data_IF_743969379366
#
_entry.id   IF_743969379366
#
_cell.length_a   1.000
_cell.length_b   1.000
_cell.length_c   1.000
_cell.angle_alpha   90.00
_cell.angle_beta   90.00
_cell.angle_gamma   90.00
#
_symmetry.space_group_name_H-M   'P 1'
#
loop_
_entity.id
_entity.type
_entity.pdbx_description
1 polymer ?
#
# COMPACT_ATOMS: atom_id res chain seq x y z
N UNK A 1 -1.93 10.80 -17.22
CA UNK A 1 -2.99 11.21 -18.06
C UNK A 1 -3.76 12.72 -17.32
N UNK A 2 -4.41 13.25 -18.02
CA UNK A 2 -5.47 14.37 -17.94
C UNK A 2 -6.22 13.78 -16.46
N UNK A 3 -5.70 14.74 -15.36
CA UNK A 3 -6.18 14.82 -14.09
C UNK A 3 -7.53 14.45 -14.20
N UNK A 4 -8.74 14.94 -15.02
CA UNK A 4 -9.81 14.74 -14.95
C UNK A 4 -10.42 13.40 -15.49
N UNK A 5 -9.47 12.21 -15.79
CA UNK A 5 -9.95 11.58 -16.46
C UNK A 5 -10.05 10.52 -14.98
N UNK A 6 -8.49 10.70 -14.83
CA UNK A 6 -8.18 10.10 -13.52
C UNK A 6 -9.11 10.41 -11.90
N UNK A 7 -9.99 11.45 -12.48
CA UNK A 7 -10.75 11.72 -11.13
C UNK A 7 -12.53 11.11 -11.38
N UNK A 8 -12.61 11.10 -13.01
CA UNK A 8 -13.79 10.00 -13.27
C UNK A 8 -13.96 8.42 -12.62
N UNK A 9 -12.08 8.00 -13.27
CA UNK A 9 -12.31 7.05 -13.25
C UNK A 9 -12.15 6.20 -11.49
N UNK A 10 -11.58 6.80 -10.62
CA UNK A 10 -11.73 7.16 -9.23
C UNK A 10 -13.28 6.83 -8.55
N UNK A 11 -14.02 8.03 -8.77
CA UNK A 11 -15.31 7.60 -8.78
C UNK A 11 -16.32 6.06 -9.18
N UNK A 12 -15.70 5.57 -10.45
CA UNK A 12 -16.50 4.93 -10.83
C UNK A 12 -15.87 3.77 -9.72
N UNK A 13 -14.33 2.97 -9.53
CA UNK A 13 -14.23 2.76 -9.21
C UNK A 13 -14.39 2.76 -7.09
N UNK A 14 -14.43 3.54 -6.91
CA UNK A 14 -15.41 3.54 -5.71
C UNK A 14 -16.81 3.44 -5.74
N UNK A 15 -17.69 3.78 -6.67
CA UNK A 15 -19.11 3.71 -6.46
C UNK A 15 -19.42 2.30 -7.35
N UNK A 16 -18.83 1.18 -7.81
CA UNK A 16 -19.30 0.18 -8.74
C UNK A 16 -20.21 -0.20 -8.18
N UNK A 17 -21.64 -0.95 -9.36
CA UNK A 17 -21.83 -0.13 -10.57
C UNK A 17 -22.46 0.80 -10.59
N UNK A 18 -21.52 1.85 -11.58
CA UNK A 18 -21.93 3.05 -11.62
C UNK A 18 -23.07 3.64 -12.92
N UNK A 19 -24.29 3.92 -12.64
CA UNK A 19 -25.15 4.53 -13.72
C UNK A 19 -23.95 6.22 -14.15
N UNK A 20 -24.91 6.35 -15.76
CA UNK A 20 -24.16 7.95 -15.68
C UNK A 20 -24.81 9.13 -15.19
N UNK A 21 -25.71 9.16 -14.54
CA UNK A 21 -26.59 10.36 -13.77
C UNK A 21 -26.30 10.37 -12.49
N UNK A 22 -25.89 9.14 -12.04
CA UNK A 22 -25.25 8.95 -10.21
C UNK A 22 -23.65 9.45 -10.34
N UNK A 23 -22.93 9.05 -11.69
CA UNK A 23 -21.26 9.66 -12.06
C UNK A 23 -21.55 11.26 -12.48
N UNK A 24 -22.84 11.62 -13.07
CA UNK A 24 -23.23 13.43 -13.16
C UNK A 24 -23.13 14.20 -11.55
N UNK A 25 -24.01 13.43 -10.86
CA UNK A 25 -24.47 13.48 -9.61
C UNK A 25 -22.99 14.14 -8.58
N UNK A 26 -22.46 12.97 -8.41
CA UNK A 26 -20.61 12.70 -7.68
C UNK A 26 -20.20 13.75 -8.42
N UNK A 27 -20.00 14.35 -9.73
CA UNK A 27 -19.28 14.94 -10.56
C UNK A 27 -19.42 16.47 -10.16
N UNK A 28 -19.93 17.15 -9.48
CA UNK A 28 -20.05 18.60 -9.07
C UNK A 28 -19.82 19.60 -9.61
N UNK A 29 -19.00 19.02 -10.21
CA UNK A 29 -18.50 20.30 -11.34
C UNK A 29 -18.63 20.32 -12.73
N UNK A 30 -18.76 21.86 -13.37
CA UNK A 30 -19.21 21.83 -14.79
C UNK A 30 -18.88 21.16 -15.88
N UNK A 31 -19.57 19.71 -15.83
CA UNK A 31 -18.92 18.61 -17.03
C UNK A 31 -20.01 18.08 -17.41
N UNK A 32 -20.44 19.03 -19.13
CA UNK A 32 -21.22 18.58 -20.10
C UNK A 32 -21.15 17.14 -19.86
N UNK A 33 -22.75 16.83 -19.90
CA UNK A 33 -22.89 15.28 -20.10
C UNK A 33 -22.04 14.34 -21.99
N UNK A 34 -22.19 15.50 -23.31
CA UNK A 34 -21.53 15.28 -23.73
C UNK A 34 -19.54 15.18 -24.08
N UNK A 35 -18.99 15.84 -22.64
CA UNK A 35 -17.60 15.56 -22.27
C UNK A 35 -17.41 14.47 -21.22
N UNK A 36 -18.57 14.08 -20.45
CA UNK A 36 -18.54 12.92 -19.70
C UNK A 36 -18.22 11.46 -20.62
N UNK A 37 -19.31 11.42 -21.64
CA UNK A 37 -19.38 10.20 -22.96
C UNK A 37 -18.17 10.66 -23.27
N UNK A 38 -17.15 11.02 -23.57
CA UNK A 38 -16.21 11.43 -25.31
C UNK A 38 -15.40 10.66 -23.62
N UNK A 39 -15.14 11.27 -22.40
CA UNK A 39 -14.10 10.70 -21.16
C UNK A 39 -14.61 9.19 -20.70
N UNK A 40 -15.63 8.44 -20.77
CA UNK A 40 -16.16 7.14 -20.65
C UNK A 40 -15.67 6.38 -22.10
N UNK A 41 -16.22 7.23 -23.05
CA UNK A 41 -15.45 6.27 -24.60
C UNK A 41 -13.81 5.93 -24.58
N UNK A 42 -13.34 6.95 -24.07
CA UNK A 42 -11.84 7.02 -23.99
C UNK A 42 -11.30 6.15 -22.49
N UNK A 43 -11.64 5.81 -21.94
CA UNK A 43 -11.45 4.88 -20.72
C UNK A 43 -11.89 3.51 -21.24
N UNK A 44 -13.29 2.94 -21.70
CA UNK A 44 -13.36 1.55 -22.28
C UNK A 44 -12.38 1.52 -23.30
N UNK A 45 -11.85 2.44 -24.10
CA UNK A 45 -10.91 2.22 -25.21
C UNK A 45 -9.62 2.09 -24.84
N UNK A 46 -9.15 2.09 -23.47
CA UNK A 46 -8.04 2.18 -22.84
C UNK A 46 -8.48 0.82 -21.79
N UNK A 47 -9.31 0.17 -22.48
CA UNK A 47 -9.55 -1.07 -20.90
C UNK A 47 -9.70 -1.05 -19.82
N UNK A 48 -10.07 0.52 -19.72
CA UNK A 48 -10.30 0.41 -17.67
C UNK A 48 -11.14 0.74 -17.30
N UNK A 49 -12.42 0.66 -17.78
CA UNK A 49 -13.48 -0.22 -17.73
C UNK A 49 -14.66 -0.91 -18.84
N UNK A 50 -15.25 -1.55 -18.03
CA UNK A 50 -16.47 -2.07 -18.82
C UNK A 50 -17.58 -1.54 -18.80
N UNK A 51 -18.83 -1.78 -19.89
CA UNK A 51 -20.01 -1.61 -20.28
C UNK A 51 -20.80 -2.47 -19.78
N UNK A 52 -21.33 -2.25 -18.44
CA UNK A 52 -22.60 -3.53 -18.48
C UNK A 52 -24.02 -3.02 -18.83
N UNK A 53 -24.95 -3.99 -19.17
CA UNK A 53 -26.67 -3.36 -19.73
C UNK A 53 -26.61 -2.90 -20.81
N UNK A 54 -27.88 -2.07 -21.20
CA UNK A 54 -28.43 -1.61 -22.54
C UNK A 54 -29.40 -0.42 -21.93
N UNK A 55 -29.35 0.98 -22.83
CA UNK A 55 -30.00 2.23 -22.56
C UNK A 55 -29.86 2.51 -21.02
N UNK A 56 -31.05 2.86 -20.25
CA UNK A 56 -30.98 3.69 -19.29
C UNK A 56 -30.51 2.92 -18.25
N UNK A 57 -29.80 1.77 -18.46
CA UNK A 57 -29.35 0.58 -17.46
C UNK A 57 -27.77 0.07 -17.78
N UNK A 58 -27.85 0.72 -18.51
CA UNK A 58 -26.19 1.14 -18.76
C UNK A 58 -25.41 1.23 -17.32
N UNK A 59 -24.37 0.49 -16.80
CA UNK A 59 -23.74 0.48 -15.85
C UNK A 59 -21.85 0.20 -16.61
N UNK A 60 -21.60 1.26 -15.30
CA UNK A 60 -19.61 0.81 -15.98
C UNK A 60 -18.98 0.41 -14.55
N UNK A 61 -18.49 -0.30 -14.88
CA UNK A 61 -17.34 -0.87 -13.87
C UNK A 61 -15.85 -1.28 -14.32
N UNK A 62 -15.28 -0.32 -13.34
CA UNK A 62 -13.93 -0.45 -13.66
C UNK A 62 -13.40 -1.58 -13.37
N UNK A 63 -12.09 -2.28 -14.05
CA UNK A 63 -11.64 -3.24 -14.94
C UNK A 63 -10.38 -3.34 -13.31
N UNK A 64 -9.91 -4.37 -12.33
CA UNK A 64 -9.66 -4.25 -11.23
C UNK A 64 -8.13 -4.56 -11.37
N UNK A 65 -7.19 -5.02 -12.72
CA UNK A 65 -6.22 -4.69 -12.53
C UNK A 65 -5.45 -3.62 -12.68
N UNK A 66 -5.89 -2.74 -13.28
CA UNK A 66 -5.43 -1.59 -13.79
C UNK A 66 -6.10 -0.22 -12.72
N UNK A 67 -6.82 -0.54 -12.25
CA UNK A 67 -7.29 0.25 -10.56
C UNK A 67 -6.02 0.40 -9.48
N UNK A 68 -5.24 -0.64 -9.44
CA UNK A 68 -4.15 -0.53 -8.79
C UNK A 68 -3.09 0.83 -9.01
N UNK A 69 -2.76 1.36 -10.76
CA UNK A 69 -2.40 2.00 -10.79
C UNK A 69 -2.97 3.36 -10.49
N UNK A 70 -3.72 3.58 -10.29
CA UNK A 70 -4.15 5.05 -10.05
C UNK A 70 -4.12 5.55 -8.39
N UNK A 71 -4.08 6.48 -8.98
CA UNK A 71 -2.87 7.76 -6.82
C UNK A 71 -4.20 7.62 -6.41
N UNK A 72 -4.38 7.25 -5.12
CA UNK A 72 -5.23 7.65 -3.74
C UNK A 72 -5.31 8.62 -3.44
N UNK A 73 -5.94 9.72 -3.17
CA UNK A 73 -5.68 11.07 -2.25
C UNK A 73 -5.64 10.29 -0.63
N UNK A 74 -4.36 10.20 -0.51
CA UNK A 74 -4.01 9.80 1.33
C UNK A 74 -4.93 10.31 1.97
N UNK A 75 -4.76 11.76 1.68
CA UNK A 75 -5.70 12.67 3.16
C UNK A 75 -6.98 12.39 3.16
N UNK A 76 -7.48 11.98 1.72
CA UNK A 76 -9.12 11.81 2.03
C UNK A 76 -9.29 10.79 2.31
N UNK A 77 -8.42 9.80 2.36
CA UNK A 77 -8.35 8.00 3.00
C UNK A 77 -8.53 8.14 4.62
N UNK A 78 -7.06 8.97 5.11
CA UNK A 78 -7.05 9.21 6.49
C UNK A 78 -7.78 10.19 7.27
N UNK A 79 -8.57 10.97 6.52
CA UNK A 79 -9.68 11.81 7.27
C UNK A 79 -11.18 10.82 7.83
N UNK A 80 -11.04 9.58 7.04
CA UNK A 80 -12.19 8.72 7.71
C UNK A 80 -11.62 8.03 8.52
N UNK A 81 -12.64 7.35 9.56
CA UNK A 81 -12.58 6.58 10.89
C UNK A 81 -12.18 4.99 10.04
N UNK A 82 -11.16 4.53 10.79
CA UNK A 82 -11.20 2.99 10.18
C UNK A 82 -12.05 2.38 10.61
N UNK A 83 -13.75 2.53 10.84
CA UNK A 83 -14.69 1.49 10.93
C UNK A 83 -15.66 2.28 9.98
N UNK A 84 -15.42 3.14 9.16
CA UNK A 84 -16.04 3.52 7.98
C UNK A 84 -15.46 3.21 6.56
N UNK A 85 -14.14 3.17 6.67
CA UNK A 85 -13.60 2.70 5.33
C UNK A 85 -14.35 1.88 4.33
N UNK A 86 -14.06 2.10 3.09
CA UNK A 86 -14.84 1.24 2.03
C UNK A 86 -13.39 0.14 2.47
N UNK A 87 -13.66 -0.83 2.72
CA UNK A 87 -12.69 -2.01 2.74
C UNK A 87 -13.41 -3.45 2.84
N UNK A 88 -12.78 -4.75 1.90
CA UNK A 88 -13.35 -5.91 2.09
C UNK A 88 -12.99 -6.12 3.56
N UNK A 89 -14.36 -7.29 3.58
CA UNK A 89 -13.98 -8.29 5.04
C UNK A 89 -13.43 -9.15 4.75
N UNK A 90 -12.16 -9.61 4.06
CA UNK A 90 -11.46 -10.58 3.52
C UNK A 90 -10.54 -10.05 2.76
N UNK A 91 -9.06 -10.57 3.40
CA UNK A 91 -7.83 -10.80 2.51
C UNK A 91 -8.54 -10.96 0.74
N UNK A 92 -8.09 -10.06 -0.03
CA UNK A 92 -8.23 -10.89 -1.55
C UNK A 92 -6.60 -11.25 -2.02
N UNK A 93 -6.37 -12.70 -2.24
CA UNK A 93 -5.16 -13.69 -2.44
C UNK A 93 -5.16 -13.10 -3.84
N UNK A 94 -6.22 -12.92 -4.84
CA UNK A 94 -5.83 -12.79 -6.16
C UNK A 94 -4.91 -10.91 -6.47
N UNK A 95 -5.08 -10.62 -5.65
CA UNK A 95 -3.86 -9.07 -5.68
C UNK A 95 -2.58 -9.68 -5.83
N UNK A 96 -2.15 -10.93 -5.63
CA UNK A 96 -0.65 -11.40 -6.06
C UNK A 96 -0.60 -11.23 -7.57
N UNK A 97 -1.90 -12.07 -8.17
CA UNK A 97 -1.84 -12.49 -9.78
C UNK A 97 -2.13 -11.17 -10.18
N UNK A 98 -2.44 -10.39 -9.71
CA UNK A 98 -2.99 -8.68 -10.32
C UNK A 98 -1.27 -7.77 -10.19
N UNK A 99 -0.48 -8.44 -9.14
CA UNK A 99 0.64 -7.96 -9.11
C UNK A 99 1.73 -8.34 -10.15
N UNK A 100 1.52 -9.35 -10.08
CA UNK A 100 2.54 -10.05 -11.05
C UNK A 100 2.26 -9.51 -12.53
N UNK A 101 1.07 -9.34 -13.19
CA UNK A 101 1.07 -9.00 -14.15
C UNK A 101 0.83 -7.78 -14.56
N UNK A 102 0.93 -6.87 -13.81
CA UNK A 102 0.95 -5.35 -13.92
C UNK A 102 2.41 -4.80 -13.59
N UNK A 103 2.81 -3.74 -15.09
CA UNK A 103 3.95 -2.88 -14.75
C UNK A 103 3.38 -1.62 -13.89
N UNK A 104 3.99 -1.99 -12.99
CA UNK A 104 3.48 -0.60 -11.81
C UNK A 104 4.10 0.53 -12.17
N UNK A 105 5.68 0.64 -12.40
CA UNK A 105 6.61 1.37 -12.41
C UNK A 105 7.39 1.49 -13.86
N UNK A 106 7.16 3.16 -14.54
CA UNK A 106 7.74 3.57 -15.80
C UNK A 106 9.00 3.54 -15.63
N UNK A 107 9.39 2.83 -16.93
CA UNK A 107 10.87 2.85 -17.66
C UNK A 107 12.02 4.14 -16.30
N UNK A 108 11.59 5.57 -16.54
CA UNK A 108 12.37 6.49 -15.87
C UNK A 108 12.40 5.85 -14.45
N UNK A 109 11.22 5.43 -13.96
CA UNK A 109 11.13 5.17 -12.48
C UNK A 109 11.65 4.00 -11.83
N UNK A 110 12.00 3.03 -13.04
CA UNK A 110 12.98 2.10 -12.85
C UNK A 110 14.30 2.32 -13.28
N UNK A 111 14.75 3.09 -13.81
CA UNK A 111 15.61 3.42 -14.03
C UNK A 111 16.44 4.39 -12.90
N UNK A 112 15.52 5.08 -12.09
CA UNK A 112 15.91 5.87 -11.36
C UNK A 112 15.58 4.82 -10.12
N UNK A 113 14.70 3.75 -9.75
CA UNK A 113 15.24 3.01 -8.71
C UNK A 113 16.91 1.97 -8.75
N UNK A 114 16.67 1.66 -9.84
CA UNK A 114 18.28 1.26 -10.41
C UNK A 114 19.29 1.82 -9.88
N UNK A 115 19.42 3.00 -10.17
CA UNK A 115 20.56 4.11 -10.10
C UNK A 115 21.17 4.08 -8.61
N UNK A 116 19.52 4.18 -8.25
CA UNK A 116 19.78 4.77 -6.51
C UNK A 116 19.83 3.25 -5.82
N UNK A 117 19.24 2.01 -5.82
CA UNK A 117 19.83 0.99 -5.83
C UNK A 117 21.48 0.52 -5.73
N UNK A 118 22.02 0.97 -7.22
CA UNK A 118 23.54 0.71 -7.04
C UNK A 118 24.26 1.97 -6.44
N UNK A 119 24.04 2.71 -5.76
CA UNK A 119 24.42 3.87 -4.98
C UNK A 119 24.23 3.57 -3.53
N UNK A 120 22.78 2.49 -3.06
CA UNK A 120 22.79 2.40 -2.03
C UNK A 120 24.06 0.97 -1.89
N UNK A 121 24.37 -0.12 -2.97
CA UNK A 121 24.88 -1.10 -2.48
C UNK A 121 26.28 -0.68 -2.59
N UNK A 122 26.66 -0.06 -3.17
CA UNK A 122 28.10 0.94 -3.26
C UNK A 122 28.83 1.11 -1.62
N UNK A 123 27.65 2.23 -0.81
CA UNK A 123 28.08 2.92 0.28
C UNK A 123 26.86 1.56 1.42
N UNK A 124 26.89 0.43 1.13
CA UNK A 124 26.49 -0.51 2.00
C UNK A 124 27.76 -0.53 3.22
N UNK A 125 27.44 -0.64 4.18
CA UNK A 125 28.15 -0.67 5.35
C UNK A 125 28.36 -2.79 4.90
N UNK A 126 29.46 -3.06 5.45
CA UNK A 126 29.70 -4.74 5.23
C UNK A 126 28.97 -5.24 6.57
N UNK A 127 27.76 -6.16 6.50
CA UNK A 127 26.97 -6.80 7.35
C UNK A 127 27.59 -7.45 8.50
N UNK A 128 28.54 -7.45 8.66
CA UNK A 128 29.47 -7.52 10.06
C UNK A 128 29.73 -6.42 10.68
N UNK A 129 29.79 -5.24 10.07
CA UNK A 129 30.15 -3.96 10.80
C UNK A 129 29.76 -4.23 12.14
N UNK A 130 30.37 -3.09 12.85
CA UNK A 130 29.71 -2.77 14.28
C UNK A 130 28.39 -1.40 14.07
N UNK A 131 28.54 -1.03 13.04
CA UNK A 131 27.41 0.01 12.90
C UNK A 131 26.69 -0.98 12.33
N UNK A 132 26.10 -1.26 11.16
CA UNK A 132 25.69 -2.60 10.94
C UNK A 132 24.76 -2.57 11.93
N UNK A 133 25.08 -3.16 12.88
CA UNK A 133 24.58 -4.28 14.19
C UNK A 133 23.98 -3.15 15.21
N UNK A 134 24.25 -1.86 15.12
CA UNK A 134 23.95 -0.98 16.22
C UNK A 134 22.48 -0.24 15.70
N UNK A 135 22.87 0.17 13.83
CA UNK A 135 21.00 0.42 13.38
C UNK A 135 20.73 -0.39 13.29
N UNK A 136 20.97 -1.84 13.08
CA UNK A 136 19.94 -2.84 13.25
C UNK A 136 19.26 -3.27 14.39
N UNK A 137 20.02 -2.75 15.77
CA UNK A 137 19.29 -3.05 16.76
C UNK A 137 18.24 -1.91 17.01
N UNK A 138 18.64 -0.62 16.74
CA UNK A 138 17.99 0.27 16.74
C UNK A 138 16.59 0.26 16.07
N UNK A 139 16.88 -0.02 15.00
CA UNK A 139 15.61 -0.35 14.42
C UNK A 139 14.64 -1.61 15.13
N UNK A 140 15.29 -2.31 15.62
CA UNK A 140 14.42 -3.71 15.89
C UNK A 140 13.64 -3.02 17.47
N UNK A 141 14.53 -1.88 18.00
CA UNK A 141 13.68 -2.08 19.29
C UNK A 141 12.57 -0.57 19.05
N UNK A 142 12.52 0.56 17.88
CA UNK A 142 11.70 1.16 17.21
C UNK A 142 10.36 0.41 16.88
N UNK A 143 10.76 -0.91 16.23
CA UNK A 143 9.51 -1.52 16.02
C UNK A 143 8.93 -2.42 16.79
N UNK A 144 9.55 -2.71 17.73
CA UNK A 144 9.07 -3.56 18.91
C UNK A 144 8.31 -2.70 19.82
N UNK A 145 8.52 -1.64 20.08
CA UNK A 145 7.98 -0.25 20.52
C UNK A 145 6.59 0.29 20.02
N UNK A 146 6.47 0.16 18.57
CA UNK A 146 5.51 0.46 17.77
C UNK A 146 4.44 -0.40 18.00
N UNK A 147 4.84 -1.29 17.98
CA UNK A 147 3.99 -3.16 17.62
C UNK A 147 2.96 -2.67 19.15
N UNK A 148 3.87 -2.63 20.18
CA UNK A 148 3.76 -2.67 21.25
C UNK A 148 2.69 -1.58 22.03
N UNK A 149 3.28 -0.52 21.11
CA UNK A 149 2.12 0.59 21.03
C UNK A 149 0.85 0.43 20.63
N UNK A 150 0.55 -0.27 19.41
CA UNK A 150 -0.53 -0.84 18.82
C UNK A 150 -1.22 -1.31 19.60
N UNK A 151 -0.82 -2.83 20.55
CA UNK A 151 -1.42 -3.64 21.28
C UNK A 151 -1.80 -2.82 22.46
N UNK A 152 -1.90 -1.23 22.63
CA UNK A 152 -1.95 -1.10 24.16
C UNK A 152 -1.12 -0.32 25.41
N UNK A 153 0.13 -0.63 24.75
CA UNK A 153 1.39 -0.78 26.02
C UNK A 153 1.61 0.26 26.02
N UNK A 154 1.56 1.01 27.40
CA UNK A 154 2.24 2.01 27.66
C UNK A 154 3.54 2.49 28.20
N UNK A 155 4.58 1.74 27.48
CA UNK A 155 5.82 1.63 28.07
C UNK A 155 6.54 2.95 26.79
N UNK A 156 7.23 3.84 27.21
CA UNK A 156 7.89 4.76 26.19
C UNK A 156 9.24 3.93 25.77
N UNK A 157 9.76 4.75 24.53
CA UNK A 157 10.74 4.16 23.77
C UNK A 157 12.12 4.25 24.36
N UNK A 158 12.72 5.01 25.43
CA UNK A 158 13.22 4.71 26.54
C UNK A 158 13.20 3.51 27.30
N UNK A 159 12.30 2.87 27.81
CA UNK A 159 11.78 1.86 28.55
C UNK A 159 12.28 0.49 27.46
N UNK A 160 12.06 0.37 26.15
CA UNK A 160 12.04 -0.65 25.57
C UNK A 160 13.29 -0.74 25.00
N UNK A 161 13.91 0.24 25.19
CA UNK A 161 15.55 0.29 24.80
C UNK A 161 16.09 -0.46 26.37
N UNK A 162 16.15 0.17 27.42
CA UNK A 162 16.60 -0.71 29.02
C UNK A 162 15.70 -1.88 29.21
N UNK A 163 14.77 -2.66 28.14
CA UNK A 163 14.70 -3.91 28.54
C UNK A 163 15.35 -4.69 27.95
N UNK A 164 15.80 -4.37 26.60
CA UNK A 164 16.79 -4.88 25.46
C UNK A 164 17.49 -5.08 26.56
N UNK A 165 18.39 -4.09 27.17
CA UNK A 165 19.70 -3.72 27.47
C UNK A 165 19.94 -4.84 29.08
N UNK A 166 19.04 -4.58 29.57
CA UNK A 166 18.34 -6.03 30.74
C UNK A 166 18.54 -7.34 30.15
N UNK A 167 17.47 -7.41 29.12
CA UNK A 167 17.43 -8.70 28.28
C UNK A 167 19.77 -9.67 28.00
N UNK A 168 19.67 -8.49 27.25
CA UNK A 168 21.48 -8.72 26.93
C UNK A 168 22.67 -8.95 28.10
N UNK A 169 22.11 -8.23 29.40
CA UNK A 169 22.97 -8.66 30.81
C UNK A 169 22.48 -10.28 31.23
N UNK A 170 20.80 -10.16 30.98
CA UNK A 170 20.49 -12.04 31.24
C UNK A 170 21.32 -12.76 30.48
N UNK A 171 21.32 -12.58 29.01
CA UNK A 171 22.06 -13.58 28.35
C UNK A 171 23.47 -14.06 28.56
N UNK A 172 24.19 -12.65 28.84
CA UNK A 172 25.84 -12.91 29.13
C UNK A 172 25.51 -13.85 30.52
N UNK A 173 24.75 -13.46 31.33
CA UNK A 173 25.19 -14.09 32.86
C UNK A 173 24.31 -16.10 32.61
N UNK A 174 23.86 -16.21 31.74
CA UNK A 174 23.32 -17.00 31.53
C UNK A 174 23.16 -17.51 29.99
N UNK A 175 24.11 -17.51 29.41
CA UNK A 175 24.20 -18.37 28.07
C UNK A 175 23.63 -19.70 28.21
N UNK A 176 22.30 -19.80 26.84
CA UNK A 176 21.64 -20.58 27.17
C UNK A 176 22.46 -22.15 26.99
N UNK A 177 22.56 -22.97 27.81
CA UNK A 177 22.64 -24.36 27.84
C UNK A 177 21.95 -24.90 26.34
N UNK A 178 22.64 -25.21 25.82
CA UNK A 178 22.33 -26.13 24.61
C UNK A 178 22.15 -27.32 25.18
N UNK A 179 20.98 -27.68 25.07
CA UNK A 179 19.98 -29.07 25.06
C UNK A 179 21.00 -29.96 23.86
N UNK A 180 21.85 -30.63 24.53
CA UNK A 180 22.77 -31.23 24.35
C UNK A 180 21.43 -32.39 24.06
N UNK A 181 20.78 -32.99 23.58
CA UNK A 181 20.10 -34.01 23.69
C UNK A 181 21.07 -35.14 23.18
N UNK A 182 21.49 -35.87 24.20
CA UNK A 182 21.97 -37.39 24.46
C UNK A 182 21.30 -38.35 23.60
N UNK A 183 20.86 -38.23 22.23
CA UNK A 183 20.55 -39.07 22.00
C UNK A 183 22.00 -40.65 21.32
N UNK A 184 21.22 -41.05 22.56
CA UNK A 184 22.06 -42.61 22.56
C UNK A 184 21.36 -43.38 21.96
#
# INVERSE_FOLDING_TARGET
MEQRLEKIFLQILLNEPIGIADLSGLIKEDISIPTLNRALAKLVNQKLIEVSGKGPNTRYTALKDDAIKFPINVDSYFSVDIESRPSKTYFDSNVFDILQNISLLNTEETAKLETLGEKFNLNKPEKNSIIYKKEFERLMIELSWKSSQIEGNTYDLIDTEQLFEIWRKKQKIYPRRGHHASES
#
